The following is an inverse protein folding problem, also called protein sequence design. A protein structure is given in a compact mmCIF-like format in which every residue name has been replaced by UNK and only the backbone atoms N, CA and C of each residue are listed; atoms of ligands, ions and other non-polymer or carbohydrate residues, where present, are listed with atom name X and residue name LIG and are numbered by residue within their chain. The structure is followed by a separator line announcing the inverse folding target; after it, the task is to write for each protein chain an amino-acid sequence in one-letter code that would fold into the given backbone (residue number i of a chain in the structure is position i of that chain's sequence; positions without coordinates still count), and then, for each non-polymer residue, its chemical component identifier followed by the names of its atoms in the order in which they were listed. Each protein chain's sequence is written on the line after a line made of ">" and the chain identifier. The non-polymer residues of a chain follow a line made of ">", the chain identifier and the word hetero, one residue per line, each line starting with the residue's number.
data_IF_441641411528
#
_entry.id   IF_441641411528
#
_cell.length_a   1.000
_cell.length_b   1.000
_cell.length_c   1.000
_cell.angle_alpha   90.00
_cell.angle_beta   90.00
_cell.angle_gamma   90.00
#
_symmetry.space_group_name_H-M   'P 1'
#
loop_
_entity.id
_entity.type
_entity.pdbx_description
1 polymer ?
#
# COMPACT_ATOMS: atom_id res chain seq x y z
N UNK A 1 47.11 -9.10 42.38
CA UNK A 1 47.19 -8.11 41.18
C UNK A 1 46.42 -8.56 39.94
N UNK A 2 44.66 -7.86 40.17
CA UNK A 2 43.61 -7.93 39.24
C UNK A 2 43.78 -6.74 38.68
N UNK A 3 44.26 -6.56 37.03
CA UNK A 3 43.84 -5.28 36.15
C UNK A 3 42.28 -4.87 35.98
N UNK A 4 41.89 -3.76 36.59
CA UNK A 4 41.09 -2.77 36.41
C UNK A 4 40.40 -2.80 34.99
N UNK A 5 39.24 -2.94 35.00
CA UNK A 5 38.11 -2.44 34.49
C UNK A 5 38.63 -1.63 32.84
N UNK A 6 37.72 -2.16 32.05
CA UNK A 6 37.51 -1.22 30.82
C UNK A 6 35.63 -1.28 30.89
N UNK A 7 35.12 -0.78 31.30
CA UNK A 7 33.68 -0.48 31.39
C UNK A 7 33.87 -0.17 29.94
N UNK A 8 33.14 -0.69 28.79
CA UNK A 8 32.95 -0.39 27.49
C UNK A 8 31.28 -0.35 27.89
N UNK A 9 30.65 0.87 28.26
CA UNK A 9 29.35 1.13 28.27
C UNK A 9 28.76 1.55 26.83
N UNK A 10 28.77 0.23 26.16
CA UNK A 10 28.42 0.51 24.81
C UNK A 10 26.91 0.47 24.55
N UNK A 11 26.05 1.09 25.73
CA UNK A 11 24.95 1.53 25.73
C UNK A 11 24.60 2.27 24.20
N UNK A 12 24.35 1.89 23.27
CA UNK A 12 24.10 1.80 22.30
C UNK A 12 22.56 2.01 21.99
N UNK A 13 21.78 3.21 22.11
CA UNK A 13 20.39 3.31 22.33
C UNK A 13 20.17 3.15 20.90
N UNK A 14 19.72 1.49 20.84
CA UNK A 14 19.01 0.82 19.73
C UNK A 14 17.75 0.72 19.69
N UNK A 15 17.31 1.79 19.81
CA UNK A 15 15.59 1.84 19.54
C UNK A 15 15.73 1.49 18.07
N UNK A 16 15.84 0.48 17.62
CA UNK A 16 15.21 0.28 15.94
C UNK A 16 13.87 0.59 16.52
N UNK A 17 13.79 1.51 15.36
CA UNK A 17 12.65 2.12 14.64
C UNK A 17 11.63 0.69 14.29
N UNK A 18 10.98 0.31 15.04
CA UNK A 18 10.39 -1.35 15.34
C UNK A 18 8.89 -0.99 14.18
N UNK A 19 9.67 -1.35 12.62
CA UNK A 19 8.73 -0.99 11.68
C UNK A 19 7.71 -2.04 11.42
N UNK A 20 6.50 -2.17 11.63
CA UNK A 20 5.66 -3.04 12.02
C UNK A 20 4.71 -2.31 9.95
N UNK A 21 5.26 -3.03 9.53
CA UNK A 21 4.72 -3.04 8.03
C UNK A 21 2.78 -3.14 8.35
N UNK A 22 2.48 -3.74 9.73
CA UNK A 22 0.67 -3.57 9.51
C UNK A 22 0.48 -2.19 10.03
N UNK A 23 1.32 -1.44 10.73
CA UNK A 23 1.01 0.16 10.94
C UNK A 23 1.16 1.22 10.15
N UNK A 24 2.39 0.60 9.06
CA UNK A 24 2.43 1.68 8.08
C UNK A 24 1.20 1.33 7.15
N UNK A 25 0.91 0.31 6.38
CA UNK A 25 0.05 0.28 5.99
C UNK A 25 -1.46 0.69 6.05
N UNK A 26 -2.01 1.13 7.50
CA UNK A 26 -2.83 2.04 7.86
C UNK A 26 -2.97 3.75 7.98
N UNK A 27 -1.53 3.73 7.78
CA UNK A 27 -1.45 4.96 7.84
C UNK A 27 -1.19 5.32 6.62
N UNK A 28 -0.86 4.60 5.36
CA UNK A 28 -0.62 4.89 4.20
C UNK A 28 -1.97 5.08 3.93
N UNK A 29 -3.21 4.29 3.93
CA UNK A 29 -4.39 4.18 4.12
C UNK A 29 -5.34 5.82 4.41
N UNK A 30 -4.40 6.12 5.41
CA UNK A 30 -5.15 7.32 6.21
C UNK A 30 -4.66 8.84 5.52
N UNK A 31 -3.36 8.89 5.13
CA UNK A 31 -2.92 9.36 4.29
C UNK A 31 -2.88 9.49 2.80
N UNK A 32 -3.55 9.06 2.30
CA UNK A 32 -4.23 8.88 0.49
C UNK A 32 -5.40 9.71 0.50
N UNK A 33 -6.37 9.76 0.84
CA UNK A 33 -7.89 10.61 1.63
C UNK A 33 -7.58 12.34 1.88
N UNK A 34 -6.15 12.05 2.80
CA UNK A 34 -5.85 13.73 3.37
C UNK A 34 -5.25 14.42 1.94
N UNK A 35 -4.00 13.40 1.34
CA UNK A 35 -3.40 13.90 0.54
C UNK A 35 -3.96 14.39 -0.55
N UNK A 36 -5.38 13.93 -0.92
CA UNK A 36 -6.49 13.70 -2.06
C UNK A 36 -7.08 15.45 -1.98
N UNK A 37 -7.80 15.32 -0.60
CA UNK A 37 -8.65 16.55 -0.57
C UNK A 37 -7.93 17.95 -0.85
N UNK A 38 -6.00 17.84 -0.03
CA UNK A 38 -5.04 19.28 -0.19
C UNK A 38 -5.03 18.99 -1.66
N UNK A 39 -4.88 18.15 -2.45
CA UNK A 39 -4.71 18.37 -4.23
C UNK A 39 -3.09 17.98 -3.99
N UNK A 40 -2.32 17.10 -3.04
CA UNK A 40 -0.89 17.34 -3.16
C UNK A 40 -0.78 15.49 -4.17
N UNK A 41 -0.91 15.64 -5.42
CA UNK A 41 -1.32 14.43 -6.05
C UNK A 41 0.31 13.56 -6.72
N UNK A 42 1.15 14.15 -6.32
CA UNK A 42 2.73 13.16 -6.01
C UNK A 42 2.86 12.51 -4.81
N UNK A 43 2.58 13.29 -4.36
CA UNK A 43 2.66 12.56 -2.44
C UNK A 43 1.93 11.63 -2.36
N UNK A 44 0.41 11.26 -2.90
CA UNK A 44 -0.54 10.66 -2.90
C UNK A 44 -0.23 9.42 -3.74
N UNK A 45 0.14 9.60 -5.15
CA UNK A 45 0.94 8.62 -5.90
C UNK A 45 1.90 7.76 -5.57
N UNK A 46 3.00 8.10 -4.59
CA UNK A 46 3.92 7.77 -3.84
C UNK A 46 3.80 7.07 -2.42
N UNK A 47 2.58 7.17 -2.25
CA UNK A 47 1.55 6.75 -1.23
C UNK A 47 0.62 5.05 -1.76
N UNK A 48 0.54 5.49 -2.69
CA UNK A 48 -0.51 4.13 -3.18
C UNK A 48 0.78 3.16 -4.19
N UNK A 49 1.51 4.41 -4.43
CA UNK A 49 2.64 2.67 -4.93
C UNK A 49 2.96 1.43 -3.85
N UNK A 50 3.73 2.66 -2.36
CA UNK A 50 4.14 2.18 -1.49
C UNK A 50 3.22 1.15 -1.24
N UNK A 51 1.58 1.11 -0.67
CA UNK A 51 0.66 0.96 -0.55
C UNK A 51 -0.03 -1.26 -1.41
N UNK A 52 0.35 -0.37 -2.70
CA UNK A 52 0.67 -1.98 -4.00
C UNK A 52 1.51 -2.62 -3.94
N UNK A 53 2.94 -2.17 -3.14
CA UNK A 53 4.15 -2.87 -3.01
C UNK A 53 4.02 -3.44 -1.87
N UNK A 54 3.79 -3.32 -0.40
CA UNK A 54 3.25 -3.80 0.13
C UNK A 54 2.16 -4.99 0.29
N UNK A 55 1.23 -4.58 -0.08
CA UNK A 55 -0.28 -5.77 -0.49
C UNK A 55 0.47 -6.94 -1.49
N UNK A 56 1.40 -6.71 -2.72
CA UNK A 56 2.02 -7.73 -3.06
C UNK A 56 3.24 -8.82 -2.26
N UNK A 57 3.77 -7.83 -1.47
CA UNK A 57 4.39 -8.72 -0.83
C UNK A 57 3.83 -9.79 0.65
N UNK A 58 2.59 -9.23 0.53
CA UNK A 58 2.03 -10.05 1.49
C UNK A 58 1.39 -11.09 0.87
N UNK A 59 0.82 -10.86 -0.62
CA UNK A 59 0.49 -12.71 -1.44
C UNK A 59 1.28 -13.06 -1.45
N UNK A 60 2.69 -12.89 -1.78
CA UNK A 60 3.34 -14.17 -2.35
C UNK A 60 3.83 -15.03 -1.04
N UNK A 61 3.97 -14.74 0.21
CA UNK A 61 4.00 -15.67 1.11
C UNK A 61 3.08 -16.18 1.91
N UNK A 62 1.85 -16.92 1.53
CA UNK A 62 0.66 -17.32 1.64
C UNK A 62 0.15 -18.30 0.41
N UNK A 63 0.70 -18.64 0.05
CA UNK A 63 0.49 -19.98 -0.80
C UNK A 63 0.13 -21.38 -0.25
N UNK A 64 0.12 -21.59 0.61
CA UNK A 64 -0.20 -23.09 1.01
C UNK A 64 -1.38 -22.97 2.48
N UNK A 65 -2.45 -22.96 1.93
CA UNK A 65 -3.88 -23.55 2.80
C UNK A 65 -4.63 -22.75 3.39
N UNK A 66 -6.02 -22.56 3.12
CA UNK A 66 -7.03 -22.68 3.52
C UNK A 66 -7.67 -21.04 3.59
N UNK A 67 -9.27 -21.28 2.81
CA UNK A 67 -10.40 -21.17 2.92
C UNK A 67 -10.40 -20.04 3.08
N UNK A 68 -11.20 -18.90 1.95
CA UNK A 68 -12.36 -18.03 2.34
C UNK A 68 -12.93 -17.36 3.90
N UNK A 69 -11.68 -16.59 4.06
CA UNK A 69 -12.21 -16.25 5.49
C UNK A 69 -12.95 -14.62 5.61
N UNK A 70 -13.81 -15.01 5.00
CA UNK A 70 -14.96 -13.95 4.65
C UNK A 70 -15.52 -12.81 5.93
N UNK A 71 -14.66 -12.37 5.94
CA UNK A 71 -14.41 -11.39 7.22
C UNK A 71 -14.53 -10.48 7.07
N UNK A 72 -14.38 -9.46 5.87
CA UNK A 72 -14.84 -8.29 4.87
C UNK A 72 -16.63 -8.15 5.25
N UNK A 73 -16.46 -7.25 5.94
CA UNK A 73 -18.19 -6.32 5.85
C UNK A 73 -18.92 -6.52 4.76
N UNK A 74 -19.69 -7.24 4.38
CA UNK A 74 -20.43 -7.86 3.18
C UNK A 74 -22.15 -6.52 2.85
N UNK A 75 -21.58 -5.79 3.25
CA UNK A 75 -22.51 -4.52 3.35
C UNK A 75 -21.12 -3.98 1.82
N UNK A 76 -20.22 -3.91 1.85
CA UNK A 76 -19.47 -3.60 0.88
C UNK A 76 -19.88 -3.59 -0.26
N UNK A 77 -20.25 -2.76 -1.31
CA UNK A 77 -21.12 -2.86 -2.61
C UNK A 77 -19.94 -2.80 -3.50
N UNK A 78 -20.43 -3.81 -4.62
CA UNK A 78 -19.05 -4.28 -6.01
C UNK A 78 -18.50 -2.92 -6.32
N UNK A 79 -18.70 -1.84 -6.08
CA UNK A 79 -18.75 -0.32 -6.33
C UNK A 79 -17.39 -0.13 -6.22
N UNK A 80 -17.60 -0.21 -4.15
CA UNK A 80 -16.87 -0.01 -3.19
C UNK A 80 -15.43 -0.40 -3.15
N UNK A 81 -15.68 -2.13 -3.86
CA UNK A 81 -14.67 -2.88 -3.53
C UNK A 81 -13.78 -3.22 -4.76
N UNK A 82 -14.33 -2.49 -6.02
CA UNK A 82 -13.82 -1.98 -7.03
C UNK A 82 -12.72 -0.58 -6.59
N UNK A 83 -12.94 0.22 -5.89
CA UNK A 83 -12.32 1.31 -6.05
C UNK A 83 -11.38 1.11 -4.57
N UNK A 84 -11.58 0.57 -3.83
CA UNK A 84 -10.42 0.22 -2.66
C UNK A 84 -9.53 -0.37 -2.51
N UNK A 85 -9.25 -1.40 -4.15
CA UNK A 85 -8.17 -1.89 -4.57
C UNK A 85 -6.73 -1.01 -4.71
N UNK A 86 -5.67 -1.71 -3.74
CA UNK A 86 -4.45 -0.57 -4.11
C UNK A 86 -3.91 -0.79 -5.59
N UNK A 87 -4.10 -1.80 -6.49
CA UNK A 87 -4.08 -1.38 -7.51
C UNK A 87 -4.87 -0.42 -8.19
N UNK A 88 -5.76 -0.20 -8.16
CA UNK A 88 -7.02 1.27 -8.49
C UNK A 88 -6.60 2.01 -8.00
N UNK A 89 -5.98 2.42 -7.13
CA UNK A 89 -6.16 3.60 -6.52
C UNK A 89 -4.55 3.70 -7.06
N UNK A 90 -3.75 3.14 -6.97
CA UNK A 90 -2.08 3.17 -7.82
C UNK A 90 -2.41 3.69 -9.41
N UNK A 91 -3.54 3.31 -9.89
CA UNK A 91 -3.75 3.46 -11.26
C UNK A 91 -4.32 4.63 -11.25
N UNK A 92 -5.62 5.19 -10.41
CA UNK A 92 -6.09 6.26 -11.00
C UNK A 92 -5.04 7.49 -10.47
N UNK A 93 -3.77 7.23 -9.52
CA UNK A 93 -3.25 8.14 -9.02
C UNK A 93 -2.23 8.79 -10.40
N UNK A 94 -1.94 7.42 -11.41
CA UNK A 94 -1.25 7.94 -12.74
C UNK A 94 -2.47 8.57 -13.65
N UNK A 95 -3.59 8.45 -13.20
CA UNK A 95 -4.27 8.81 -14.01
C UNK A 95 -4.63 10.11 -13.68
N UNK A 96 -4.74 10.91 -12.27
CA UNK A 96 -4.32 11.71 -12.25
C UNK A 96 -3.72 12.82 -12.64
N UNK A 97 -2.22 12.28 -12.58
CA UNK A 97 -1.02 12.97 -13.20
C UNK A 97 -0.54 13.25 -14.46
N UNK A 98 -1.77 12.52 -15.68
CA UNK A 98 -1.78 12.56 -16.76
C UNK A 98 -1.01 11.87 -17.12
N UNK A 99 -0.18 10.58 -16.75
CA UNK A 99 0.06 9.17 -17.21
C UNK A 99 -0.15 8.57 -17.49
N UNK A 100 -1.08 8.55 -18.42
CA UNK A 100 -2.14 7.47 -18.94
C UNK A 100 -1.79 6.64 -19.68
N UNK A 101 -0.78 5.94 -20.52
CA UNK A 101 0.33 5.17 -20.81
C UNK A 101 0.59 4.66 -19.55
N UNK A 102 0.58 4.73 -18.28
CA UNK A 102 1.33 4.23 -17.13
C UNK A 102 0.15 3.59 -16.61
N UNK A 103 -1.26 4.33 -16.20
CA UNK A 103 -2.33 3.81 -15.59
C UNK A 103 -2.70 2.69 -16.69
N UNK A 104 -2.96 3.00 -17.88
CA UNK A 104 -3.65 1.75 -18.92
C UNK A 104 -2.45 -0.08 -18.71
N UNK A 105 -1.44 0.75 -18.52
CA UNK A 105 -0.67 -0.08 -18.32
C UNK A 105 -0.71 -1.57 -16.80
N UNK A 106 -0.49 -0.77 -15.99
CA UNK A 106 -1.00 -1.57 -14.57
C UNK A 106 -2.32 -2.37 -14.69
N UNK A 107 -3.26 -1.46 -15.03
CA UNK A 107 -4.60 -2.17 -15.19
C UNK A 107 -4.81 -3.54 -16.34
N UNK A 108 -3.93 -3.67 -17.02
CA UNK A 108 -4.27 -4.58 -18.21
C UNK A 108 -4.74 -5.98 -18.17
N UNK A 109 -4.15 -6.03 -16.97
CA UNK A 109 -4.94 -7.94 -16.14
C UNK A 109 -6.47 -7.37 -15.14
N UNK A 110 -6.29 -6.03 -14.90
CA UNK A 110 -8.08 -5.90 -14.08
C UNK A 110 -9.01 -6.36 -14.47
N UNK A 111 -10.16 -7.13 -14.27
CA UNK A 111 -11.52 -7.61 -14.78
C UNK A 111 -12.12 -6.83 -13.61
N UNK A 112 -12.00 -6.07 -12.55
CA UNK A 112 -12.87 -4.83 -12.13
C UNK A 112 -13.61 -4.34 -12.78
N UNK A 113 -15.15 -3.58 -12.85
CA UNK A 113 -15.82 -2.51 -13.78
C UNK A 113 -15.04 -1.52 -13.90
N UNK A 114 -14.47 -0.77 -12.71
CA UNK A 114 -13.90 0.31 -12.49
C UNK A 114 -12.14 0.23 -13.12
N UNK A 115 -11.73 -0.76 -13.03
CA UNK A 115 -10.39 -0.92 -13.73
C UNK A 115 -9.93 -1.20 -15.28
N UNK A 116 -11.45 -1.64 -15.46
CA UNK A 116 -11.91 -1.93 -16.52
C UNK A 116 -12.23 -0.87 -17.34
N UNK A 117 -12.85 0.22 -17.13
CA UNK A 117 -13.49 1.32 -17.09
C UNK A 117 -12.26 2.58 -17.27
N UNK A 118 -11.63 2.39 -16.33
CA UNK A 118 -10.53 3.56 -15.67
C UNK A 118 -8.93 3.14 -17.21
N UNK A 119 -8.79 2.12 -17.51
CA UNK A 119 -8.07 1.29 -18.14
C UNK A 119 -8.50 1.95 -19.69
N UNK A 120 -9.53 1.48 -20.07
CA UNK A 120 -10.03 2.26 -21.82
C UNK A 120 -10.19 3.72 -21.88
N UNK A 121 -10.11 4.41 -20.72
CA UNK A 121 -10.61 5.73 -20.50
C UNK A 121 -8.96 6.28 -20.56
N UNK A 122 -8.12 5.73 -20.42
CA UNK A 122 -6.48 6.35 -19.95
C UNK A 122 -5.63 6.46 -21.70
#
# INVERSE_FOLDING_TARGET
>A
MNPLSMSFDEQRDVNYFQFDPKTVVTDLQKAIPELDLVGLVHSRKWCCEMLQCITLGSTSTESDNDELDDGINLNVTARELGTTSSLYLMAKSYFDLREYTRCAHHLRNCTSGYGFFLRLYA
#
